data_IF_209944514433
#
_entry.id   IF_209944514433
#
_cell.length_a   1.000
_cell.length_b   1.000
_cell.length_c   1.000
_cell.angle_alpha   90.00
_cell.angle_beta   90.00
_cell.angle_gamma   90.00
#
_symmetry.space_group_name_H-M   'P 1'
#
loop_
_entity.id
_entity.type
_entity.pdbx_description
1 polymer ?
#
# COMPACT_ATOMS: atom_id res chain seq x y z
N UNK A 1 2.91 -4.01 15.97
CA UNK A 1 3.63 -2.98 16.21
C UNK A 1 3.39 -1.27 16.18
N UNK A 2 4.11 -0.24 16.43
CA UNK A 2 3.34 1.05 16.53
C UNK A 2 2.91 1.74 15.40
N UNK A 3 1.93 2.40 15.23
CA UNK A 3 1.69 3.08 14.13
C UNK A 3 3.06 4.17 13.61
N UNK A 4 3.78 3.94 12.81
CA UNK A 4 5.50 4.68 12.56
C UNK A 4 4.80 5.72 12.03
N UNK A 5 4.91 6.73 13.16
CA UNK A 5 5.06 8.48 13.16
C UNK A 5 4.95 8.97 11.55
N UNK A 6 3.95 9.03 10.69
CA UNK A 6 3.92 10.10 9.88
C UNK A 6 3.00 11.10 10.33
N UNK A 7 3.65 12.68 10.93
CA UNK A 7 3.15 13.28 12.32
C UNK A 7 2.55 14.15 11.77
N UNK A 8 1.20 14.12 11.07
CA UNK A 8 -0.14 14.76 10.35
C UNK A 8 -0.30 14.99 12.22
N UNK A 9 0.08 15.98 12.29
CA UNK A 9 -0.55 16.48 13.68
C UNK A 9 -2.55 16.94 13.07
N UNK A 10 -3.50 16.34 13.46
CA UNK A 10 -5.15 16.16 13.40
C UNK A 10 -4.60 17.46 14.25
N UNK A 11 -5.67 18.88 13.85
CA UNK A 11 -5.81 20.40 14.98
C UNK A 11 -6.80 19.47 15.45
N UNK A 12 -7.03 19.23 16.88
CA UNK A 12 -7.03 18.28 17.80
C UNK A 12 -8.50 18.53 17.55
N UNK A 13 -9.70 17.74 17.13
CA UNK A 13 -11.35 17.47 17.51
C UNK A 13 -11.19 18.34 18.80
N UNK A 14 -12.45 19.25 18.72
CA UNK A 14 -12.68 20.32 19.94
C UNK A 14 -14.28 19.14 20.54
N UNK A 15 -14.06 18.92 22.33
CA UNK A 15 -14.93 17.76 22.42
C UNK A 15 -16.50 18.59 22.57
N UNK A 16 -17.52 17.76 22.52
CA UNK A 16 -18.77 18.46 21.83
C UNK A 16 -19.50 18.92 22.74
N UNK A 17 -19.39 20.67 22.94
CA UNK A 17 -19.90 21.48 23.91
C UNK A 17 -19.60 22.74 24.07
N UNK A 18 -18.59 23.70 23.06
CA UNK A 18 -18.38 25.00 22.69
C UNK A 18 -18.75 25.62 21.88
N UNK A 19 -19.56 26.96 22.22
CA UNK A 19 -19.73 28.03 21.17
C UNK A 19 -18.89 28.48 20.17
N UNK A 20 -19.28 28.66 18.63
CA UNK A 20 -18.57 28.90 18.07
C UNK A 20 -18.05 30.29 17.72
N UNK A 21 -17.08 31.22 18.13
CA UNK A 21 -16.56 32.60 17.98
C UNK A 21 -16.14 32.20 16.52
N UNK A 22 -16.19 33.11 15.73
CA UNK A 22 -15.60 33.42 14.46
C UNK A 22 -14.33 34.45 14.63
N UNK A 23 -13.51 34.12 14.27
CA UNK A 23 -12.28 35.03 14.74
C UNK A 23 -11.28 34.77 13.42
N UNK A 24 -11.49 35.53 12.23
CA UNK A 24 -10.85 36.19 11.06
C UNK A 24 -9.22 35.12 10.69
N UNK A 25 -9.34 34.23 9.70
CA UNK A 25 -8.09 34.46 9.06
C UNK A 25 -6.77 35.12 8.65
N UNK A 26 -5.62 35.31 9.17
CA UNK A 26 -4.75 35.67 8.79
C UNK A 26 -4.10 34.91 7.44
N UNK A 27 -3.61 35.24 6.05
CA UNK A 27 -2.78 34.18 5.15
C UNK A 27 -1.72 34.30 5.97
N UNK A 28 -0.99 33.01 6.12
CA UNK A 28 0.27 32.21 6.42
C UNK A 28 0.72 31.84 5.03
N UNK A 29 1.66 32.66 4.45
CA UNK A 29 2.70 32.09 3.20
C UNK A 29 3.19 30.29 3.08
N UNK A 30 3.24 30.22 2.06
CA UNK A 30 3.28 28.33 1.72
C UNK A 30 4.94 28.54 1.97
N UNK A 31 5.31 27.57 2.39
CA UNK A 31 6.44 26.99 2.33
C UNK A 31 6.08 25.79 1.24
N UNK A 32 6.97 26.26 -0.07
CA UNK A 32 7.23 25.22 -1.21
C UNK A 32 7.97 24.26 -0.67
N UNK A 33 7.85 22.96 -0.45
CA UNK A 33 8.85 21.48 -0.77
C UNK A 33 8.77 21.02 -1.97
N UNK A 34 9.89 21.24 -3.03
CA UNK A 34 9.34 20.41 -4.03
C UNK A 34 9.91 18.95 -3.65
N UNK A 35 8.66 18.28 -4.34
CA UNK A 35 8.89 16.88 -4.91
C UNK A 35 7.74 16.49 -4.06
N UNK A 36 6.71 17.10 -3.58
CA UNK A 36 5.09 16.47 -3.04
C UNK A 36 4.39 16.85 -3.78
N UNK A 37 4.04 16.38 -5.11
CA UNK A 37 2.70 17.04 -6.15
C UNK A 37 1.15 16.39 -5.22
N UNK A 38 0.71 17.49 -4.51
CA UNK A 38 -0.11 17.51 -3.70
C UNK A 38 -1.23 16.73 -4.92
N UNK A 39 -1.49 15.54 -4.95
CA UNK A 39 -2.26 14.83 -5.61
C UNK A 39 -4.02 15.39 -5.13
N UNK A 40 -4.45 16.07 -6.07
CA UNK A 40 -5.52 17.00 -5.48
C UNK A 40 -6.73 15.74 -5.14
N UNK A 41 -7.40 15.57 -3.71
CA UNK A 41 -8.33 15.12 -3.36
C UNK A 41 -9.22 15.06 -4.39
N UNK A 42 -9.68 14.07 -5.10
CA UNK A 42 -10.89 14.25 -6.33
C UNK A 42 -12.40 14.24 -4.96
N UNK A 43 -12.82 15.91 -5.31
CA UNK A 43 -13.79 16.37 -4.66
C UNK A 43 -14.62 15.87 -3.44
N UNK A 44 -14.59 14.71 -3.53
CA UNK A 44 -15.38 13.87 -2.70
C UNK A 44 -15.32 13.27 -1.15
N UNK A 45 -14.61 13.22 -0.79
CA UNK A 45 -13.56 13.10 0.71
C UNK A 45 -14.21 11.61 1.42
N UNK A 46 -14.24 11.56 2.53
CA UNK A 46 -14.32 9.85 3.14
C UNK A 46 -15.61 9.22 2.45
N UNK A 47 -16.43 9.68 2.25
CA UNK A 47 -17.70 8.93 1.56
C UNK A 47 -17.32 8.31 -0.10
N UNK A 48 -16.57 9.06 -0.19
CA UNK A 48 -15.96 8.40 -1.94
C UNK A 48 -14.68 7.67 -2.02
N UNK A 49 -14.03 7.58 -0.93
CA UNK A 49 -12.72 6.80 -0.10
C UNK A 49 -13.53 5.41 0.29
N UNK A 50 -14.76 5.15 0.60
CA UNK A 50 -15.30 3.79 1.00
C UNK A 50 -16.03 3.62 0.07
N UNK A 51 -16.78 3.94 -0.86
CA UNK A 51 -17.23 3.87 -1.94
C UNK A 51 -16.41 2.83 -2.82
N UNK A 52 -14.61 3.84 -2.97
CA UNK A 52 -14.19 2.93 -4.42
C UNK A 52 -13.67 1.43 -3.03
N UNK A 53 -13.37 1.90 -1.84
CA UNK A 53 -13.07 0.69 -1.43
C UNK A 53 -13.96 -0.62 -1.12
N UNK A 54 -15.11 -0.18 -1.15
CA UNK A 54 -16.08 -0.87 -1.29
C UNK A 54 -16.23 -2.01 -3.04
N UNK A 55 -15.91 -1.10 -3.76
CA UNK A 55 -16.10 -1.46 -4.94
C UNK A 55 -14.59 -2.36 -5.09
N UNK A 56 -13.48 -1.61 -4.78
CA UNK A 56 -11.99 -2.70 -5.10
C UNK A 56 -12.52 -3.85 -4.52
N UNK A 57 -13.21 -3.99 -3.04
CA UNK A 57 -12.96 -5.23 -2.26
C UNK A 57 -14.25 -6.00 -2.71
N UNK A 58 -14.82 -5.53 -3.71
CA UNK A 58 -16.01 -6.36 -4.24
C UNK A 58 -17.69 -6.81 -2.88
N UNK A 59 -17.63 -5.95 -2.31
CA UNK A 59 -18.26 -5.74 -1.34
C UNK A 59 -19.59 -4.78 -1.38
N UNK A 60 -20.79 -4.97 -0.77
CA UNK A 60 -21.90 -3.91 -0.96
C UNK A 60 -21.51 -2.50 0.05
N UNK A 61 -21.99 -1.77 0.01
CA UNK A 61 -21.73 -0.54 1.31
C UNK A 61 -21.96 -1.38 2.33
N UNK A 62 -23.37 -1.83 2.51
CA UNK A 62 -23.82 -2.35 3.66
C UNK A 62 -22.55 -3.32 4.32
N UNK A 63 -22.45 -4.21 3.71
CA UNK A 63 -21.92 -4.78 3.74
C UNK A 63 -20.37 -4.58 4.58
N UNK A 64 -19.77 -3.47 3.74
CA UNK A 64 -18.63 -3.10 4.20
C UNK A 64 -18.71 -1.94 5.63
N UNK A 65 -20.05 -1.72 5.78
CA UNK A 65 -20.08 -1.24 7.07
C UNK A 65 -20.64 -2.28 8.39
N UNK A 66 -20.78 -3.69 7.87
CA UNK A 66 -20.50 -4.25 8.66
C UNK A 66 -19.22 -5.27 9.12
N UNK A 67 -18.29 -4.79 7.91
CA UNK A 67 -16.96 -5.31 7.62
C UNK A 67 -16.39 -4.52 8.58
N UNK A 68 -16.78 -3.02 8.77
CA UNK A 68 -15.83 -1.62 9.38
C UNK A 68 -16.21 -2.05 10.67
N UNK A 69 -17.62 -2.29 11.01
CA UNK A 69 -17.92 -2.60 12.73
C UNK A 69 -17.29 -3.69 13.29
N UNK A 70 -16.75 -4.47 12.28
CA UNK A 70 -16.12 -5.86 12.86
C UNK A 70 -14.31 -6.02 13.02
N UNK A 71 -14.35 -5.34 11.82
CA UNK A 71 -12.49 -4.61 12.02
C UNK A 71 -12.05 -3.68 13.02
N UNK A 72 -12.99 -2.89 13.46
CA UNK A 72 -12.74 -1.49 14.08
C UNK A 72 -13.10 -1.83 15.35
N UNK A 73 -13.72 -2.85 15.91
CA UNK A 73 -13.74 -3.52 17.81
C UNK A 73 -12.79 -3.77 18.20
N UNK A 74 -11.44 -3.90 17.22
CA UNK A 74 -10.76 -4.37 17.81
C UNK A 74 -9.44 -3.37 17.73
N UNK A 75 -9.50 -2.79 16.35
CA UNK A 75 -8.88 -1.47 15.56
C UNK A 75 -9.29 0.05 16.45
N UNK A 76 -8.93 0.36 17.38
CA UNK A 76 -8.89 1.79 17.96
C UNK A 76 -8.05 2.48 17.34
N UNK A 77 -7.48 2.43 16.15
CA UNK A 77 -6.21 3.30 15.79
C UNK A 77 -6.80 3.77 14.36
N UNK A 78 -7.27 3.33 13.63
CA UNK A 78 -8.08 3.34 12.12
C UNK A 78 -8.96 4.18 12.01
N UNK A 79 -8.93 4.79 11.50
CA UNK A 79 -10.39 5.85 10.76
C UNK A 79 -11.05 5.24 9.66
N UNK A 80 -11.93 4.52 9.17
CA UNK A 80 -11.91 4.03 7.88
C UNK A 80 -11.38 4.65 6.93
N UNK A 81 -11.59 5.98 6.92
CA UNK A 81 -11.39 7.12 5.61
C UNK A 81 -9.40 6.77 5.04
N UNK A 82 -9.04 7.00 6.24
CA UNK A 82 -7.54 6.99 6.50
C UNK A 82 -7.14 5.13 5.72
N UNK A 83 -8.01 4.18 6.40
CA UNK A 83 -7.46 2.65 5.91
C UNK A 83 -7.95 2.88 4.42
N UNK A 84 -8.98 3.47 4.06
CA UNK A 84 -9.44 3.55 2.32
C UNK A 84 -8.45 4.27 1.84
N UNK A 85 -8.02 5.24 2.01
CA UNK A 85 -6.93 6.13 1.38
C UNK A 85 -5.55 5.55 0.97
N UNK A 86 -5.15 4.67 1.93
CA UNK A 86 -3.96 4.00 2.07
C UNK A 86 -4.25 2.72 1.60
N UNK A 87 -5.14 2.48 1.08
CA UNK A 87 -5.48 1.52 0.31
C UNK A 87 -5.61 1.95 -1.47
N UNK A 88 -5.83 2.54 -1.55
CA UNK A 88 -6.05 3.34 -2.74
C UNK A 88 -5.12 4.08 -3.06
N UNK A 89 -3.84 4.44 -2.35
CA UNK A 89 -2.55 5.03 -2.24
C UNK A 89 -1.80 3.88 -2.91
N UNK A 90 -1.90 2.57 -2.28
CA UNK A 90 -1.51 1.37 -2.66
C UNK A 90 -1.52 0.91 -3.63
N UNK A 91 -2.98 0.72 -4.23
CA UNK A 91 -3.57 0.38 -5.34
C UNK A 91 -2.98 1.53 -6.34
N UNK A 92 -2.89 2.52 -6.51
CA UNK A 92 -2.15 3.46 -7.70
C UNK A 92 -0.86 2.92 -8.07
N UNK A 93 0.40 3.06 -7.07
CA UNK A 93 1.93 1.69 -7.12
C UNK A 93 1.34 0.51 -8.09
N UNK A 94 0.55 -0.43 -7.50
CA UNK A 94 0.02 -1.68 -7.66
C UNK A 94 -0.56 -1.70 -9.41
N UNK A 95 -1.41 -1.24 -9.45
CA UNK A 95 -1.75 -0.53 -10.65
C UNK A 95 -0.94 -0.62 -11.98
N UNK A 96 0.20 0.44 -11.43
CA UNK A 96 1.63 0.13 -12.35
C UNK A 96 0.89 0.32 -13.81
N UNK A 97 0.62 1.80 -13.98
CA UNK A 97 -0.25 1.39 -15.67
C UNK A 97 0.56 1.11 -16.87
N UNK A 98 1.98 1.63 -16.49
CA UNK A 98 3.21 2.05 -17.70
C UNK A 98 3.78 0.87 -17.43
N UNK A 99 3.92 0.10 -16.34
CA UNK A 99 4.30 -1.27 -15.78
C UNK A 99 5.80 -1.11 -15.82
N UNK A 100 6.15 0.32 -15.13
CA UNK A 100 7.63 0.61 -14.79
C UNK A 100 8.02 -0.15 -13.82
N UNK A 101 7.81 -0.57 -12.34
CA UNK A 101 7.91 -1.09 -11.49
C UNK A 101 8.11 -2.40 -11.28
N UNK A 102 7.13 -3.24 -11.98
CA UNK A 102 7.33 -4.56 -12.70
C UNK A 102 8.28 -5.01 -13.48
N UNK A 103 8.40 -4.40 -14.44
CA UNK A 103 9.86 -4.47 -15.15
C UNK A 103 10.91 -3.76 -14.86
N UNK A 104 10.81 -2.98 -13.83
CA UNK A 104 12.16 -2.65 -13.13
C UNK A 104 12.69 -4.17 -12.34
N UNK A 105 11.51 -4.57 -11.33
CA UNK A 105 11.72 -5.38 -10.89
C UNK A 105 12.25 -6.80 -11.23
N UNK A 106 11.46 -7.46 -12.50
CA UNK A 106 12.13 -8.30 -13.35
C UNK A 106 13.86 -7.88 -13.47
N UNK A 107 13.82 -6.73 -14.07
CA UNK A 107 15.03 -5.87 -14.58
C UNK A 107 16.27 -6.66 -13.37
N UNK A 108 16.00 -5.84 -11.76
CA UNK A 108 16.59 -6.50 -10.97
C UNK A 108 17.21 -7.85 -10.48
N UNK A 109 16.17 -8.72 -10.53
CA UNK A 109 15.94 -10.52 -10.37
C UNK A 109 17.12 -10.76 -11.88
N UNK A 110 16.75 -10.30 -13.00
CA UNK A 110 17.78 -10.74 -13.99
C UNK A 110 19.36 -10.76 -13.47
N UNK A 111 19.77 -9.65 -12.77
CA UNK A 111 21.09 -9.24 -12.91
C UNK A 111 21.41 -10.15 -11.12
N UNK A 112 20.53 -10.47 -10.53
CA UNK A 112 21.30 -11.22 -9.44
C UNK A 112 21.20 -12.89 -9.86
N UNK A 113 19.87 -13.41 -10.60
CA UNK A 113 19.34 -14.76 -11.17
C UNK A 113 19.95 -14.98 -12.53
N UNK A 114 20.82 -15.34 -12.30
CA UNK A 114 21.39 -15.81 -13.80
C UNK A 114 21.24 -17.19 -14.49
N UNK A 115 20.56 -17.83 -13.56
CA UNK A 115 20.49 -19.30 -14.18
C UNK A 115 18.68 -19.21 -14.11
N UNK A 116 18.05 -20.40 -15.04
CA UNK A 116 16.68 -20.56 -15.28
C UNK A 116 15.88 -21.22 -13.84
N UNK A 117 16.62 -21.42 -12.43
CA UNK A 117 16.43 -22.17 -11.45
C UNK A 117 15.64 -21.13 -11.35
N UNK A 118 14.87 -21.51 -9.52
CA UNK A 118 14.37 -20.51 -8.66
C UNK A 118 15.50 -19.76 -8.18
N UNK A 119 14.99 -18.70 -7.24
CA UNK A 119 16.26 -17.86 -6.46
C UNK A 119 16.36 -18.54 -5.28
N UNK A 120 17.56 -18.52 -5.23
CA UNK A 120 18.13 -19.36 -3.38
C UNK A 120 17.97 -18.04 -2.34
N UNK A 121 17.41 -18.35 -1.32
CA UNK A 121 17.44 -17.52 -0.22
C UNK A 121 18.45 -16.83 -0.14
N UNK A 122 19.72 -16.58 -0.63
CA UNK A 122 20.45 -15.72 -0.22
C UNK A 122 20.55 -15.03 -1.30
N UNK A 123 19.87 -15.16 -2.96
CA UNK A 123 19.74 -14.64 -4.00
C UNK A 123 18.32 -13.52 -3.61
N UNK A 124 17.65 -14.04 -3.18
CA UNK A 124 16.85 -13.46 -2.24
C UNK A 124 16.64 -12.27 -1.40
N UNK A 125 17.51 -12.62 -0.61
CA UNK A 125 18.42 -11.54 0.42
C UNK A 125 19.27 -10.62 0.04
N UNK A 126 20.05 -11.17 -1.13
CA UNK A 126 20.73 -9.80 -1.80
C UNK A 126 20.04 -9.04 -2.68
N UNK A 127 18.93 -9.44 -3.32
CA UNK A 127 17.72 -8.63 -4.06
C UNK A 127 17.20 -7.81 -2.87
N UNK A 128 16.51 -8.58 -1.80
CA UNK A 128 16.10 -7.26 -0.86
C UNK A 128 16.91 -6.33 -0.29
N UNK A 129 17.77 -6.90 -0.21
CA UNK A 129 19.00 -5.63 0.34
C UNK A 129 19.15 -4.60 -0.61
N UNK A 130 19.46 -4.82 -1.55
CA UNK A 130 19.64 -3.77 -2.64
C UNK A 130 18.87 -2.66 -2.91
N UNK A 131 17.43 -3.14 -3.03
CA UNK A 131 16.26 -2.48 -2.80
C UNK A 131 16.16 -1.71 -1.82
N UNK A 132 16.51 -1.93 -0.75
CA UNK A 132 16.23 -1.14 0.10
C UNK A 132 17.67 -0.43 0.68
N UNK A 133 18.78 -0.42 -0.23
CA UNK A 133 19.66 0.45 -0.38
C UNK A 133 19.45 1.50 -1.19
N UNK A 134 18.55 1.61 -2.48
CA UNK A 134 17.86 2.69 -3.62
C UNK A 134 16.20 3.70 -3.27
N UNK A 135 15.94 3.48 -1.96
CA UNK A 135 14.87 4.03 -1.91
C UNK A 135 14.62 5.45 -2.02
N UNK A 136 13.79 5.98 -3.17
CA UNK A 136 14.13 7.15 -3.55
C UNK A 136 14.63 8.08 -3.87
N UNK A 137 15.71 6.96 -4.90
CA UNK A 137 17.07 7.67 -5.58
C UNK A 137 16.61 8.01 -6.96
N UNK A 138 15.56 8.09 -7.88
CA UNK A 138 14.89 7.68 -8.72
C UNK A 138 15.41 6.81 -9.79
N UNK A 139 15.96 5.24 -9.62
CA UNK A 139 16.52 4.56 -10.15
C UNK A 139 15.28 3.76 -10.56
N UNK A 140 15.69 2.67 -11.58
CA UNK A 140 14.76 0.76 -11.48
C UNK A 140 14.96 0.32 -10.24
N UNK A 141 15.80 0.75 -9.47
CA UNK A 141 16.02 0.03 -8.05
C UNK A 141 14.65 0.54 -7.16
N UNK A 142 14.50 1.85 -7.07
CA UNK A 142 13.46 2.40 -6.46
C UNK A 142 12.25 2.53 -6.43
N UNK A 143 12.37 1.89 -8.61
CA UNK A 143 10.50 1.69 -8.72
C UNK A 143 10.72 0.00 -8.13
N UNK A 144 11.40 -0.78 -8.48
CA UNK A 144 11.24 -1.73 -8.15
C UNK A 144 10.84 -2.42 -6.33
N UNK A 145 11.26 -1.44 -6.13
CA UNK A 145 11.42 -1.30 -4.26
C UNK A 145 10.03 -1.22 -3.82
N UNK A 146 9.03 0.02 -4.50
CA UNK A 146 7.84 0.70 -4.26
C UNK A 146 6.88 -0.10 -4.66
N UNK A 147 7.20 -0.48 -6.06
CA UNK A 147 5.91 -2.09 -6.29
C UNK A 147 5.89 -2.82 -5.24
N UNK A 148 7.04 -3.68 -5.16
CA UNK A 148 7.09 -4.77 -4.47
C UNK A 148 6.79 -4.37 -3.04
N UNK A 149 7.15 -3.56 -1.93
CA UNK A 149 6.71 -2.61 -0.79
C UNK A 149 5.50 -2.47 -0.88
N UNK A 150 4.85 -1.54 -2.11
CA UNK A 150 3.14 -1.56 -1.54
C UNK A 150 2.49 -2.88 -1.80
N UNK A 151 2.91 -3.87 -2.58
CA UNK A 151 2.38 -5.08 -2.32
C UNK A 151 2.23 -6.38 -1.08
N UNK A 152 3.43 -5.96 -0.63
CA UNK A 152 3.40 -6.49 1.30
C UNK A 152 2.08 -5.73 2.02
N UNK A 153 2.57 -4.15 1.69
CA UNK A 153 1.76 -2.96 2.50
C UNK A 153 0.68 -3.63 2.34
N UNK A 154 -0.03 -3.89 0.79
CA UNK A 154 -1.08 -3.70 1.15
C UNK A 154 -2.06 -5.00 1.58
N UNK A 155 -1.05 -6.11 1.43
CA UNK A 155 -1.43 -7.18 2.18
C UNK A 155 -1.23 -7.06 3.74
N UNK A 156 -0.33 -6.88 4.03
CA UNK A 156 -0.51 -6.58 5.39
C UNK A 156 -1.70 -5.34 6.16
N UNK A 157 -2.33 -4.22 5.15
CA UNK A 157 -3.35 -3.80 5.67
C UNK A 157 -4.75 -4.96 5.51
N UNK A 158 -4.68 -5.32 4.73
CA UNK A 158 -5.83 -6.65 4.90
C UNK A 158 -5.80 -7.53 5.63
N UNK A 159 -4.42 -8.02 6.25
CA UNK A 159 -4.83 -8.85 7.42
C UNK A 159 -4.63 -8.59 8.46
N UNK A 160 -3.67 -7.21 8.76
CA UNK A 160 -3.65 -6.93 10.16
C UNK A 160 -5.05 -5.55 10.55
N UNK A 161 -5.18 -4.91 9.60
CA UNK A 161 -6.27 -3.63 9.79
C UNK A 161 -8.29 -4.44 9.32
N UNK A 162 -8.24 -5.64 8.24
CA UNK A 162 -9.49 -5.84 7.86
C UNK A 162 -9.63 -7.19 8.85
N UNK A 163 -7.97 -7.94 9.02
CA UNK A 163 -8.62 -9.16 9.81
C UNK A 163 -8.63 -10.47 8.93
N UNK A 164 -8.39 -9.95 7.61
CA UNK A 164 -8.46 -11.41 6.12
C UNK A 164 -7.34 -12.21 6.75
N UNK A 165 -7.81 -13.60 6.27
CA UNK A 165 -6.56 -14.43 5.99
C UNK A 165 -5.67 -13.99 5.65
N UNK A 166 -4.47 -14.78 5.47
CA UNK A 166 -3.23 -14.41 4.92
C UNK A 166 -3.32 -14.82 3.38
N UNK A 167 -3.89 -16.11 3.46
CA UNK A 167 -3.88 -16.93 2.25
C UNK A 167 -5.10 -16.10 0.78
N UNK A 168 -6.20 -15.26 2.03
CA UNK A 168 -7.32 -14.63 1.06
C UNK A 168 -6.61 -13.53 0.88
N UNK A 169 -6.01 -12.77 2.08
CA UNK A 169 -5.04 -11.53 1.16
C UNK A 169 -4.51 -11.86 0.06
N UNK A 170 -3.60 -12.54 0.11
CA UNK A 170 -2.07 -12.64 -0.85
C UNK A 170 -2.96 -13.25 -2.32
N UNK A 171 -4.36 -14.17 -2.23
CA UNK A 171 -4.91 -14.27 -3.10
C UNK A 171 -5.33 -12.93 -3.79
N UNK A 172 -6.64 -12.57 -3.22
CA UNK A 172 -7.11 -11.27 -3.49
C UNK A 172 -5.76 -10.51 -3.99
N UNK A 173 -4.78 -10.28 -3.74
CA UNK A 173 -3.67 -8.76 -4.20
C UNK A 173 -3.24 -9.44 -5.65
N UNK A 174 -2.86 -10.89 -5.72
CA UNK A 174 -2.67 -11.47 -7.14
C UNK A 174 -3.72 -11.26 -8.18
N UNK A 175 -4.89 -11.38 -7.84
CA UNK A 175 -5.78 -11.84 -8.60
C UNK A 175 -5.68 -10.12 -9.36
N UNK A 176 -5.36 -9.51 -8.77
CA UNK A 176 -6.18 -7.76 -8.97
C UNK A 176 -4.63 -7.71 -9.78
N UNK A 177 -3.48 -7.58 -8.94
CA UNK A 177 -2.42 -6.91 -9.32
C UNK A 177 -1.11 -7.77 -9.49
N UNK A 178 -1.64 -9.10 -9.55
CA UNK A 178 -0.35 -10.06 -9.93
C UNK A 178 -0.55 -10.22 -11.97
N UNK A 179 -1.28 -9.97 -12.23
CA UNK A 179 -1.33 -10.05 -13.61
C UNK A 179 -0.57 -10.24 -14.77
N UNK A 180 0.59 -9.04 -14.65
CA UNK A 180 1.92 -8.46 -14.83
C UNK A 180 3.44 -9.65 -14.67
N UNK A 181 2.91 -10.28 -13.59
CA UNK A 181 3.70 -11.08 -12.95
C UNK A 181 3.67 -12.49 -13.37
N UNK A 182 2.33 -12.98 -13.77
CA UNK A 182 1.96 -14.03 -14.04
C UNK A 182 1.87 -14.26 -15.85
N UNK A 183 1.91 -13.37 -15.98
CA UNK A 183 1.79 -12.72 -18.05
C UNK A 183 3.37 -12.81 -18.09
N UNK A 184 4.22 -12.51 -17.20
CA UNK A 184 6.01 -12.27 -17.68
C UNK A 184 6.18 -12.97 -18.27
N UNK A 185 5.83 -14.73 -17.72
CA UNK A 185 6.55 -16.00 -17.86
C UNK A 185 7.99 -15.85 -17.27
N UNK A 186 8.36 -15.16 -16.35
CA UNK A 186 9.29 -14.84 -15.49
C UNK A 186 9.39 -15.49 -14.53
N UNK A 187 9.55 -16.84 -14.25
CA UNK A 187 9.42 -18.02 -12.69
C UNK A 187 10.24 -17.33 -11.70
N UNK A 188 11.46 -17.02 -11.85
CA UNK A 188 12.09 -15.69 -11.03
C UNK A 188 11.44 -14.76 -10.40
N UNK A 189 10.80 -13.75 -11.07
CA UNK A 189 10.14 -13.01 -10.50
C UNK A 189 8.70 -13.50 -9.90
N UNK A 190 8.45 -14.43 -10.44
CA UNK A 190 7.09 -15.33 -9.77
C UNK A 190 7.60 -15.94 -8.31
N UNK A 191 8.44 -16.26 -8.21
CA UNK A 191 8.53 -17.28 -6.91
C UNK A 191 9.44 -16.01 -5.69
N UNK A 192 10.00 -15.11 -7.07
CA UNK A 192 10.78 -13.80 -5.64
C UNK A 192 9.19 -13.40 -5.05
N UNK A 193 8.09 -12.44 -5.72
CA UNK A 193 6.87 -12.48 -5.13
C UNK A 193 6.28 -13.38 -4.15
N UNK A 194 5.86 -14.40 -4.42
CA UNK A 194 5.08 -15.51 -3.59
C UNK A 194 6.14 -15.27 -2.66
N UNK A 195 7.86 -15.20 -2.48
CA UNK A 195 8.24 -15.29 -1.35
C UNK A 195 8.18 -13.95 -0.26
N UNK A 196 8.70 -13.15 -0.57
CA UNK A 196 7.93 -11.79 -0.23
C UNK A 196 6.42 -11.71 0.30
N UNK A 197 5.54 -12.42 -0.01
CA UNK A 197 4.31 -12.49 0.03
C UNK A 197 4.03 -13.23 1.72
N UNK A 198 5.02 -14.14 1.34
CA UNK A 198 4.73 -15.40 2.51
C UNK A 198 5.28 -14.59 3.37
N UNK A 199 6.08 -13.90 3.34
CA UNK A 199 6.81 -13.08 4.04
C UNK A 199 6.07 -12.27 5.10
N UNK A 200 5.40 -11.55 4.72
CA UNK A 200 4.33 -10.26 4.54
C UNK A 200 3.12 -11.19 5.79
N UNK A 201 3.04 -12.07 5.10
CA UNK A 201 1.66 -13.06 6.03
C UNK A 201 2.57 -13.77 7.35
N UNK A 202 3.49 -13.59 7.25
CA UNK A 202 3.50 -14.28 8.78
C UNK A 202 3.83 -16.04 8.49
N UNK A 203 3.81 -16.52 7.53
CA UNK A 203 3.75 -18.08 6.94
C UNK A 203 5.33 -18.39 7.01
N UNK A 204 6.00 -18.69 8.03
CA UNK A 204 7.38 -19.54 7.51
C UNK A 204 7.11 -20.88 8.66
#
# INVERSE_FOLDING_TARGET
>A
WKCMKYSWVCPACPPPGSPLVPTTWAPLGGLFIPGTEEVGFGEAGCPALLSWMADELGVDEEGLQVYMANAFVFSTDCQPCVLAATLMDLSVILEDPEGIGIAALAQVISEFVTSAAPPSEEEMALIAEELSNHVGDGTYYAAAGEWIDALVAYVGVLTDEMGWSVDDAIAFVMENYGSPVTESGNAALMTYVEARLAIAGGVL
#
